data_IF_266576406113
#
_entry.id   IF_266576406113
#
_cell.length_a   1.000
_cell.length_b   1.000
_cell.length_c   1.000
_cell.angle_alpha   90.00
_cell.angle_beta   90.00
_cell.angle_gamma   90.00
#
_symmetry.space_group_name_H-M   'P 1'
#
loop_
_entity.id
_entity.type
_entity.pdbx_description
1 polymer ?
#
# COMPACT_ATOMS: atom_id res chain seq x y z
N UNK A 1 6.61 8.71 -16.66
CA UNK A 1 6.54 9.57 -15.61
C UNK A 1 6.91 9.07 -13.89
N UNK A 2 5.67 9.19 -13.08
CA UNK A 2 5.93 9.24 -12.02
C UNK A 2 5.66 7.27 -11.19
N UNK A 3 4.93 6.60 -11.94
CA UNK A 3 4.78 4.69 -12.01
C UNK A 3 6.33 4.59 -12.30
N UNK A 4 6.90 5.56 -13.72
CA UNK A 4 8.52 4.87 -14.09
C UNK A 4 9.37 5.02 -12.79
N UNK A 5 9.21 6.23 -12.14
CA UNK A 5 10.37 6.12 -11.53
C UNK A 5 10.03 5.34 -9.82
N UNK A 6 9.05 5.63 -9.41
CA UNK A 6 8.36 4.22 -8.37
C UNK A 6 9.10 2.64 -8.37
N UNK A 7 9.02 2.41 -9.89
CA UNK A 7 9.30 0.85 -10.41
C UNK A 7 10.44 1.01 -10.66
N UNK A 8 11.31 2.05 -10.84
CA UNK A 8 12.78 2.11 -10.87
C UNK A 8 13.36 1.72 -9.12
N UNK A 9 12.37 2.50 -8.34
CA UNK A 9 12.93 2.96 -7.27
C UNK A 9 12.88 1.08 -6.22
N UNK A 10 11.92 0.22 -6.77
CA UNK A 10 11.78 -1.28 -6.62
C UNK A 10 12.53 -2.05 -7.01
N UNK A 11 13.59 -1.40 -8.06
CA UNK A 11 14.41 -2.42 -8.35
C UNK A 11 14.27 -2.69 -9.79
N UNK A 12 13.48 -2.53 -10.21
CA UNK A 12 13.37 -2.69 -11.94
C UNK A 12 14.19 -2.13 -12.99
N UNK A 13 14.15 -3.03 -14.08
CA UNK A 13 15.02 -2.78 -14.91
C UNK A 13 14.50 -1.42 -16.12
N UNK A 14 14.62 -0.46 -15.77
CA UNK A 14 13.64 0.51 -16.55
C UNK A 14 14.94 1.61 -17.03
N UNK A 15 14.94 1.99 -18.37
CA UNK A 15 15.67 3.00 -19.41
C UNK A 15 15.84 3.68 -18.58
N UNK A 16 17.03 4.81 -18.27
CA UNK A 16 16.72 6.04 -17.55
C UNK A 16 17.89 6.58 -17.37
N UNK A 17 18.32 7.70 -17.39
CA UNK A 17 19.40 8.78 -16.88
C UNK A 17 19.87 8.96 -15.31
N UNK A 18 21.11 9.09 -14.84
CA UNK A 18 21.33 9.22 -13.67
C UNK A 18 21.45 8.13 -12.81
N UNK A 19 21.74 8.07 -11.47
CA UNK A 19 22.04 6.45 -11.10
C UNK A 19 20.97 6.20 -9.28
N UNK A 20 20.70 5.47 -9.63
CA UNK A 20 19.61 4.96 -8.17
C UNK A 20 20.67 3.78 -7.57
N UNK A 21 20.61 4.53 -6.29
CA UNK A 21 21.41 2.92 -5.22
C UNK A 21 20.42 3.01 -4.13
N UNK A 22 20.55 2.02 -3.87
CA UNK A 22 19.85 1.43 -2.65
C UNK A 22 20.44 0.64 -1.98
N UNK A 23 20.10 0.68 -0.65
CA UNK A 23 21.65 -0.19 0.85
C UNK A 23 20.93 -1.74 0.19
N UNK A 24 22.15 -2.58 0.64
CA UNK A 24 22.13 -3.96 -0.26
C UNK A 24 21.08 -5.44 0.76
N UNK A 25 20.30 -4.91 1.79
CA UNK A 25 19.41 -5.50 2.86
C UNK A 25 18.30 -4.80 2.21
N UNK A 26 18.13 -3.95 1.97
CA UNK A 26 16.90 -2.92 1.87
C UNK A 26 15.79 -3.35 1.38
N UNK A 27 14.66 -3.77 2.11
CA UNK A 27 13.45 -4.25 2.22
C UNK A 27 12.42 -2.98 1.56
N UNK A 28 11.77 -3.46 0.28
CA UNK A 28 10.59 -2.74 -0.10
C UNK A 28 9.47 -3.12 0.08
N UNK A 29 8.59 -2.65 0.41
CA UNK A 29 6.50 -3.26 0.38
C UNK A 29 6.27 -2.03 -1.08
N UNK A 30 6.06 -2.50 -2.03
CA UNK A 30 5.41 -2.07 -3.42
C UNK A 30 3.79 -2.22 -3.51
N UNK A 31 3.10 -1.03 -3.21
CA UNK A 31 2.17 -0.69 -3.57
C UNK A 31 1.16 -0.79 -4.99
N UNK A 32 1.00 -1.53 -5.99
CA UNK A 32 0.98 -0.94 -7.57
C UNK A 32 -0.50 -0.28 -7.23
N UNK A 33 -0.44 0.67 -8.67
CA UNK A 33 -1.59 1.23 -8.75
C UNK A 33 -3.14 0.43 -9.47
N UNK A 34 -2.66 -0.67 -9.87
CA UNK A 34 -3.82 -1.94 -9.93
C UNK A 34 -3.62 -3.32 -8.95
N UNK A 35 -5.18 -2.97 -8.34
CA UNK A 35 -4.99 -3.71 -7.53
C UNK A 35 -6.20 -5.39 -7.89
N UNK A 36 -5.81 -5.38 -9.14
CA UNK A 36 -6.93 -6.65 -10.05
C UNK A 36 -5.08 -8.06 -9.49
N UNK A 37 -5.66 -9.03 -10.05
CA UNK A 37 -5.09 -10.36 -9.47
C UNK A 37 -5.68 -11.17 -7.72
N UNK A 38 -5.87 -10.20 -7.14
CA UNK A 38 -6.08 -10.83 -5.81
C UNK A 38 -6.96 -12.41 -5.90
N UNK A 39 -6.82 -13.06 -5.08
CA UNK A 39 -7.91 -14.24 -4.75
C UNK A 39 -7.12 -14.96 -3.88
N UNK A 40 -8.68 -15.46 -3.21
CA UNK A 40 -7.99 -16.49 -2.14
C UNK A 40 -8.90 -16.09 -0.75
N UNK A 41 -8.59 -16.93 -0.07
CA UNK A 41 -9.02 -16.29 1.83
C UNK A 41 -7.98 -15.45 2.16
N UNK A 42 -8.11 -14.25 2.82
CA UNK A 42 -7.44 -13.32 3.50
C UNK A 42 -6.67 -14.16 4.32
N UNK A 43 -6.92 -15.10 4.72
CA UNK A 43 -5.98 -15.73 5.81
C UNK A 43 -4.53 -16.38 5.39
N UNK A 44 -4.84 -17.27 4.17
CA UNK A 44 -3.75 -18.02 2.89
C UNK A 44 -2.89 -16.32 3.09
N UNK A 45 -3.68 -15.64 2.14
CA UNK A 45 -2.87 -14.46 1.48
C UNK A 45 -2.28 -14.37 2.80
N UNK A 46 -2.39 -13.88 3.94
CA UNK A 46 -1.12 -13.39 5.22
C UNK A 46 -0.35 -14.39 5.55
N UNK A 47 -0.78 -15.89 5.47
CA UNK A 47 -0.02 -16.39 5.87
C UNK A 47 1.67 -16.91 4.62
N UNK A 48 1.04 -16.40 3.37
CA UNK A 48 2.04 -15.97 2.08
C UNK A 48 2.36 -15.23 2.52
N UNK A 49 2.37 -14.06 3.05
CA UNK A 49 3.25 -12.68 2.95
C UNK A 49 3.94 -13.08 3.85
N UNK A 50 4.21 -13.40 5.35
CA UNK A 50 4.32 -13.75 6.43
C UNK A 50 3.93 -12.79 7.10
N UNK A 51 2.79 -12.53 7.87
CA UNK A 51 2.32 -11.12 7.66
C UNK A 51 1.72 -11.87 9.26
N UNK A 52 1.54 -10.99 10.16
CA UNK A 52 0.53 -10.77 11.74
C UNK A 52 -0.65 -11.15 11.33
N UNK A 53 -1.78 -12.21 11.26
CA UNK A 53 -2.97 -12.23 10.52
C UNK A 53 -3.68 -11.54 11.33
N UNK A 54 -3.42 -11.46 12.88
CA UNK A 54 -4.01 -10.34 13.87
C UNK A 54 -4.25 -8.78 13.32
N UNK A 55 -2.91 -8.68 13.14
CA UNK A 55 -2.62 -7.14 13.02
C UNK A 55 -2.95 -6.59 11.46
N UNK A 56 -3.14 -7.32 10.34
CA UNK A 56 -3.65 -7.67 9.09
C UNK A 56 -5.42 -7.52 9.20
N UNK A 57 -5.84 -8.66 10.06
CA UNK A 57 -7.17 -8.01 9.95
C UNK A 57 -7.65 -6.73 10.82
N UNK A 58 -6.74 -6.63 12.00
CA UNK A 58 -7.41 -5.33 11.93
C UNK A 58 -6.87 -4.09 11.81
N UNK A 59 -6.18 -3.96 11.04
CA UNK A 59 -5.95 -2.80 9.56
C UNK A 59 -7.54 -2.83 9.06
N UNK A 60 -7.49 -4.32 8.45
CA UNK A 60 -8.64 -4.38 7.46
C UNK A 60 -9.87 -3.83 8.26
N UNK A 61 -10.03 -3.95 9.53
CA UNK A 61 -11.54 -3.68 10.02
C UNK A 61 -11.06 -1.67 10.17
N UNK A 62 -10.09 -1.25 10.55
CA UNK A 62 -9.54 -0.07 10.53
C UNK A 62 -10.28 0.76 9.08
N UNK A 63 -9.81 -0.10 7.99
CA UNK A 63 -10.03 0.72 6.80
C UNK A 63 -11.94 0.00 6.08
N UNK A 64 -12.66 -0.01 7.37
CA UNK A 64 -14.14 -0.42 6.94
C UNK A 64 -14.26 -1.16 6.38
N UNK A 65 -13.64 -2.45 6.32
CA UNK A 65 -14.17 -4.01 5.94
C UNK A 65 -14.93 -4.40 7.30
N UNK A 66 -16.58 -5.07 6.73
CA UNK A 66 -17.28 -5.34 7.49
C UNK A 66 -16.67 -6.80 7.44
N UNK A 67 -17.50 -7.37 8.53
CA UNK A 67 -17.23 -8.50 9.22
C UNK A 67 -17.71 -9.65 7.48
N UNK A 68 -18.21 -9.49 7.33
CA UNK A 68 -18.81 -10.83 5.89
C UNK A 68 -17.67 -10.65 5.02
N UNK A 69 -16.99 -9.70 4.79
CA UNK A 69 -15.97 -9.61 3.66
C UNK A 69 -14.62 -10.41 4.17
N UNK A 70 -14.70 -10.77 5.22
CA UNK A 70 -13.48 -12.23 5.67
C UNK A 70 -13.52 -13.28 5.65
N UNK A 71 -14.87 -13.63 5.23
CA UNK A 71 -15.14 -15.12 5.02
C UNK A 71 -15.48 -15.55 3.22
N UNK A 72 -14.80 -13.85 2.58
CA UNK A 72 -15.01 -14.12 0.93
C UNK A 72 -13.57 -14.08 0.23
N UNK A 73 -13.92 -14.82 -1.14
CA UNK A 73 -12.94 -14.94 -1.69
C UNK A 73 -12.52 -13.49 -2.32
N UNK A 74 -11.16 -12.80 -2.53
CA UNK A 74 -10.74 -11.75 -2.68
C UNK A 74 -11.08 -11.77 -4.17
N UNK A 75 -11.42 -12.65 -4.72
CA UNK A 75 -11.83 -12.50 -6.22
C UNK A 75 -12.75 -11.89 -6.72
N UNK A 76 -13.75 -11.93 -5.56
CA UNK A 76 -15.34 -11.17 -5.29
C UNK A 76 -15.30 -9.91 -4.86
N UNK A 77 -13.92 -9.72 -4.36
CA UNK A 77 -13.67 -8.35 -3.64
C UNK A 77 -13.95 -7.40 -4.97
N UNK A 78 -14.23 -5.84 -4.18
CA UNK A 78 -14.81 -4.53 -5.41
C UNK A 78 -12.87 -4.63 -5.58
N UNK A 79 -12.61 -3.46 -6.39
CA UNK A 79 -11.48 -2.66 -6.60
C UNK A 79 -11.14 -2.40 -5.39
N UNK A 80 -12.07 -1.47 -4.84
CA UNK A 80 -11.88 -0.61 -3.41
C UNK A 80 -11.72 -1.69 -2.26
N UNK A 81 -12.07 -3.14 -2.12
CA UNK A 81 -11.50 -3.76 -1.40
C UNK A 81 -10.33 -4.31 -1.37
N UNK A 82 -10.34 -4.46 -2.68
CA UNK A 82 -8.84 -5.31 -3.23
C UNK A 82 -7.66 -4.21 -2.86
N UNK A 83 -7.80 -2.92 -3.01
CA UNK A 83 -6.99 -2.08 -3.09
C UNK A 83 -6.58 -1.71 -1.39
N UNK A 84 -7.64 -1.85 -0.35
CA UNK A 84 -7.27 -2.02 1.10
C UNK A 84 -6.82 -2.87 1.67
N UNK A 85 -6.54 -4.17 0.60
CA UNK A 85 -6.01 -5.64 1.06
C UNK A 85 -4.46 -5.40 0.92
N UNK A 86 -4.44 -4.91 -0.45
CA UNK A 86 -2.79 -4.21 -0.44
C UNK A 86 -2.35 -3.18 0.29
N UNK A 87 -2.71 -2.41 0.77
CA UNK A 87 -2.51 -1.15 1.77
C UNK A 87 -2.03 -1.91 2.95
N UNK A 88 -3.00 -2.76 3.56
CA UNK A 88 -3.02 -3.08 4.51
C UNK A 88 -1.96 -4.95 4.61
N UNK A 89 -1.47 -5.11 3.83
CA UNK A 89 -0.54 -6.12 3.30
C UNK A 89 0.98 -4.98 3.72
N UNK A 90 0.81 -3.97 3.04
CA UNK A 90 2.11 -3.66 3.25
C UNK A 90 2.50 -2.84 4.39
N UNK A 91 1.31 -2.04 5.13
CA UNK A 91 1.83 -1.91 6.66
C UNK A 91 2.02 -3.22 7.65
N UNK A 92 1.91 -4.27 7.48
CA UNK A 92 2.17 -5.21 7.75
C UNK A 92 3.27 -5.57 7.56
N UNK A 93 3.87 -5.65 6.83
CA UNK A 93 5.58 -6.23 5.93
C UNK A 93 6.37 -5.87 6.48
N UNK A 94 7.44 -6.71 6.96
CA UNK A 94 8.63 -6.25 7.85
C UNK A 94 9.38 -5.48 6.61
N UNK A 95 9.31 -4.49 6.72
CA UNK A 95 9.98 -4.02 5.05
C UNK A 95 10.67 -2.52 6.14
N UNK A 96 11.85 -1.87 4.84
CA UNK A 96 12.58 -0.91 5.33
C UNK A 96 11.70 0.89 4.96
N UNK A 97 11.02 0.22 3.33
CA UNK A 97 10.41 1.54 2.60
C UNK A 97 9.28 1.27 2.03
N UNK A 98 8.02 1.73 2.14
CA UNK A 98 6.80 1.30 1.43
C UNK A 98 6.91 2.40 0.19
N UNK A 99 6.54 2.06 -1.13
CA UNK A 99 6.10 2.67 -2.12
C UNK A 99 4.58 2.46 -2.41
N UNK A 100 4.39 3.41 -2.63
CA UNK A 100 3.04 3.36 -2.53
C UNK A 100 2.35 4.13 -3.69
N UNK A 101 1.72 3.19 -5.32
CA UNK A 101 1.35 4.53 -6.45
C UNK A 101 0.36 4.47 -6.24
N UNK A 102 -0.82 5.66 -5.65
CA UNK A 102 -2.13 6.15 -6.04
C UNK A 102 -2.90 5.67 -5.39
N UNK A 103 -2.19 5.33 -4.00
CA UNK A 103 -2.65 4.34 -2.43
C UNK A 103 -4.45 4.43 -2.83
N UNK A 104 -4.64 6.09 -2.54
CA UNK A 104 -6.39 6.62 -2.90
C UNK A 104 -6.92 5.92 -3.62
N UNK A 105 -6.57 5.29 -4.74
CA UNK A 105 -7.55 5.08 -5.78
C UNK A 105 -8.41 3.90 -5.75
N UNK A 106 -9.32 4.11 -5.85
CA UNK A 106 -10.44 3.24 -5.60
C UNK A 106 -11.16 3.29 -4.43
N UNK A 107 -10.52 3.79 -3.08
CA UNK A 107 -10.78 3.99 -1.89
C UNK A 107 -11.79 5.15 -1.73
N UNK A 108 -12.60 4.56 -0.04
CA UNK A 108 -13.99 5.55 -0.05
C UNK A 108 -13.52 6.75 0.78
N UNK A 109 -14.22 7.92 1.13
CA UNK A 109 -13.79 9.07 1.59
C UNK A 109 -13.22 8.57 3.25
N UNK A 110 -14.29 7.49 3.01
CA UNK A 110 -14.00 7.11 4.82
C UNK A 110 -12.56 6.62 5.04
N UNK A 111 -12.88 5.62 4.35
CA UNK A 111 -11.42 5.14 4.68
C UNK A 111 -9.95 5.41 4.23
N UNK A 112 -10.42 6.45 3.45
CA UNK A 112 -9.12 7.75 3.21
C UNK A 112 -8.54 8.76 4.14
N UNK A 113 -9.59 8.85 5.27
CA UNK A 113 -9.18 9.23 6.60
C UNK A 113 -8.87 8.50 7.62
N UNK A 114 -9.14 7.04 7.51
CA UNK A 114 -8.41 5.43 8.37
C UNK A 114 -7.34 5.55 8.07
N UNK A 115 -7.01 5.43 6.64
CA UNK A 115 -5.82 5.42 5.89
C UNK A 115 -4.84 6.75 6.43
N UNK A 116 -4.80 8.11 6.37
CA UNK A 116 -4.35 8.64 7.16
C UNK A 116 -4.14 8.81 8.68
N UNK A 117 -4.87 8.11 9.51
CA UNK A 117 -5.11 8.12 10.93
C UNK A 117 -3.84 6.93 11.11
N UNK A 118 -4.19 6.04 10.25
CA UNK A 118 -2.82 4.49 10.21
C UNK A 118 -1.73 5.10 9.88
N UNK A 119 -1.29 5.98 9.11
CA UNK A 119 0.09 6.53 8.79
C UNK A 119 0.52 7.66 9.58
N UNK A 120 -0.01 8.25 10.04
CA UNK A 120 0.52 8.96 11.25
C UNK A 120 0.39 8.56 12.76
N UNK A 121 -0.23 7.41 12.63
CA UNK A 121 0.35 6.26 14.21
C UNK A 121 1.35 5.66 13.96
N UNK A 122 1.47 5.20 12.55
CA UNK A 122 2.48 3.66 12.49
C UNK A 122 3.58 4.76 12.32
N UNK A 123 3.85 5.97 11.42
CA UNK A 123 4.77 6.42 11.00
C UNK A 123 5.98 5.65 10.36
N UNK A 124 5.68 4.98 8.91
CA UNK A 124 6.56 4.34 8.04
C UNK A 124 7.06 5.28 7.30
N UNK A 125 8.63 4.66 6.81
CA UNK A 125 8.88 5.35 5.95
C UNK A 125 8.51 5.30 4.42
N UNK A 126 7.70 5.71 3.67
CA UNK A 126 7.17 5.73 3.06
C UNK A 126 7.53 6.92 1.46
N UNK A 127 7.14 5.95 0.47
CA UNK A 127 7.34 7.41 -0.62
C UNK A 127 6.50 6.98 -1.59
N UNK A 128 5.43 7.99 -1.53
CA UNK A 128 3.74 7.61 -1.81
C UNK A 128 3.79 8.88 -3.40
N UNK A 129 3.09 8.43 -4.50
CA UNK A 129 2.39 9.16 -5.88
C UNK A 129 0.78 9.46 -5.66
N UNK A 130 0.70 10.83 -5.35
CA UNK A 130 -0.56 10.96 -5.00
C UNK A 130 -1.32 12.54 -5.38
N UNK A 131 -2.43 12.46 -6.00
CA UNK A 131 -3.00 14.01 -6.45
C UNK A 131 -3.95 14.46 -5.31
N UNK A 132 -4.56 13.46 -4.49
CA UNK A 132 -5.19 14.37 -3.38
C UNK A 132 -4.40 15.26 -2.10
N UNK A 133 -4.49 16.63 -2.69
CA UNK A 133 -3.75 17.73 -1.68
C UNK A 133 -4.09 17.43 0.07
N UNK A 134 -5.19 17.25 0.15
CA UNK A 134 -5.59 16.64 2.04
C UNK A 134 -4.92 15.68 2.37
N UNK A 135 -4.81 15.00 1.45
CA UNK A 135 -3.90 13.46 2.13
C UNK A 135 -2.64 14.10 1.83
N UNK A 136 -1.70 14.48 0.81
CA UNK A 136 -0.36 15.02 0.66
C UNK A 136 -0.02 15.98 1.45
N UNK A 137 -0.94 16.44 2.24
CA UNK A 137 -0.84 17.90 3.39
C UNK A 137 -0.10 17.28 4.85
N UNK A 138 -1.26 16.14 4.97
CA UNK A 138 -1.73 15.43 6.21
C UNK A 138 -0.67 14.66 6.76
N UNK A 139 0.04 13.99 5.38
CA UNK A 139 0.74 12.38 5.38
C UNK A 139 2.75 13.12 5.24
N UNK A 140 2.49 13.93 3.85
CA UNK A 140 3.48 13.94 3.64
C UNK A 140 4.47 14.93 4.58
N UNK A 141 5.62 14.47 5.14
CA UNK A 141 6.87 15.51 5.45
C UNK A 141 7.50 16.04 4.19
N UNK A 142 7.67 15.70 2.90
CA UNK A 142 8.68 16.33 2.10
C UNK A 142 7.66 15.79 0.32
N UNK A 143 7.65 17.18 -0.33
CA UNK A 143 7.21 16.75 -1.44
C UNK A 143 8.40 17.34 -2.52
N UNK A 144 8.13 16.59 -3.58
CA UNK A 144 8.89 16.91 -4.89
C UNK A 144 7.91 16.87 -5.78
N UNK A 145 7.95 17.97 -6.89
CA UNK A 145 7.01 18.02 -8.30
C UNK A 145 7.95 17.59 -9.27
N UNK A 146 7.21 16.52 -10.00
CA UNK A 146 7.81 16.44 -11.12
C UNK A 146 7.26 17.00 -12.85
#
# INVERSE_FOLDING_TARGET
GKTSLLRLLCGENIPHTGTVACGSRLQISHVQQDPSGLRGDLSAYAAQHGLDESLFKAILRKLDFARVQFEKDMADFSAGQKKKVLLARSLCEPSHLLVWDEPLNYVDVLSRIQLEELLLEFQPTIVFVEHDRVFCDRVATKAVTL
#
